data_IF_213796014392
#
_entry.id   IF_213796014392
#
_cell.length_a   1.000
_cell.length_b   1.000
_cell.length_c   1.000
_cell.angle_alpha   90.00
_cell.angle_beta   90.00
_cell.angle_gamma   90.00
#
_symmetry.space_group_name_H-M   'P 1'
#
loop_
_entity.id
_entity.type
_entity.pdbx_description
1 polymer ?
#
# COMPACT_ATOMS: atom_id res chain seq x y z
N UNK A 1 -21.36 3.97 -11.71
CA UNK A 1 -21.90 3.59 -10.33
C UNK A 1 -21.16 2.45 -9.61
N UNK A 2 -20.46 3.20 -9.00
CA UNK A 2 -19.67 2.21 -7.65
C UNK A 2 -20.00 2.47 -7.01
N UNK A 3 -20.82 1.04 -6.66
CA UNK A 3 -20.63 0.81 -5.33
C UNK A 3 -19.91 0.76 -4.14
N UNK A 4 -19.02 1.99 -3.95
CA UNK A 4 -17.84 2.15 -2.56
C UNK A 4 -18.74 1.31 -1.82
N UNK A 5 -18.28 0.25 -1.67
CA UNK A 5 -18.32 -1.16 -0.37
C UNK A 5 -17.96 -0.34 1.23
N UNK A 6 -18.54 -1.00 1.86
CA UNK A 6 -18.24 -0.35 3.65
C UNK A 6 -16.62 -0.75 3.64
N UNK A 7 -16.23 -2.29 3.45
CA UNK A 7 -14.60 -2.03 3.47
C UNK A 7 -14.22 -1.50 2.54
N UNK A 8 -14.25 -0.54 1.82
CA UNK A 8 -13.82 0.31 0.77
C UNK A 8 -13.38 1.26 1.88
N UNK A 9 -14.60 1.98 2.26
CA UNK A 9 -14.73 3.18 2.92
C UNK A 9 -13.55 3.13 4.35
N UNK A 10 -13.49 1.58 5.47
CA UNK A 10 -12.65 1.82 6.27
C UNK A 10 -11.53 1.27 6.04
N UNK A 11 -11.08 0.41 4.67
CA UNK A 11 -9.55 0.17 4.33
C UNK A 11 -9.44 2.03 4.11
N UNK A 12 -9.94 2.78 3.41
CA UNK A 12 -9.89 4.21 2.93
C UNK A 12 -9.34 5.15 4.09
N UNK A 13 -10.25 5.14 5.06
CA UNK A 13 -9.77 5.51 6.71
C UNK A 13 -8.20 5.19 7.39
N UNK A 14 -7.52 4.05 6.99
CA UNK A 14 -6.50 3.33 7.64
C UNK A 14 -5.95 4.29 6.63
N UNK A 15 -6.05 4.12 5.33
CA UNK A 15 -4.72 4.74 4.38
C UNK A 15 -5.10 6.18 4.82
N UNK A 16 -6.00 6.63 4.67
CA UNK A 16 -6.27 8.31 4.97
C UNK A 16 -5.41 8.85 6.60
N UNK A 17 -4.95 7.70 7.08
CA UNK A 17 -4.43 7.52 8.34
C UNK A 17 -2.99 7.93 8.24
N UNK A 18 -2.74 6.80 7.65
CA UNK A 18 -1.11 6.60 7.17
C UNK A 18 -0.59 7.95 6.18
N UNK A 19 -1.71 8.58 5.51
CA UNK A 19 -1.42 9.79 4.85
C UNK A 19 -0.85 10.82 6.06
N UNK A 20 -1.21 11.21 7.09
CA UNK A 20 -0.83 12.10 8.19
C UNK A 20 0.39 12.10 8.40
N UNK A 21 0.94 11.27 8.48
CA UNK A 21 2.56 10.84 8.95
C UNK A 21 3.31 11.50 7.83
N UNK A 22 4.47 12.62 8.40
CA UNK A 22 4.80 13.41 7.10
C UNK A 22 5.62 12.61 6.76
N UNK A 23 6.24 11.76 6.91
CA UNK A 23 7.17 10.39 6.20
C UNK A 23 6.78 9.55 5.17
N UNK A 24 5.07 9.99 5.36
CA UNK A 24 4.26 9.04 3.97
C UNK A 24 3.44 10.18 3.25
N UNK A 25 4.60 9.90 1.88
CA UNK A 25 3.68 10.70 0.39
C UNK A 25 2.89 10.49 -0.21
N UNK A 26 2.76 9.00 -0.14
CA UNK A 26 1.31 8.16 -0.90
C UNK A 26 1.12 7.16 -0.60
N UNK A 27 0.28 6.24 -0.54
CA UNK A 27 -0.29 4.98 -0.01
C UNK A 27 -1.20 4.57 -1.02
N UNK A 28 -1.40 3.25 -1.07
CA UNK A 28 -2.72 2.39 -1.81
C UNK A 28 -2.67 0.84 -0.71
N UNK A 29 -3.87 0.25 -1.07
CA UNK A 29 -3.68 -1.45 -0.93
C UNK A 29 -3.79 -1.32 -2.49
N UNK A 30 -3.14 -2.29 -2.70
CA UNK A 30 -3.13 -2.88 -4.28
C UNK A 30 -3.12 -4.76 -4.17
N UNK A 31 -3.43 -4.91 -5.49
CA UNK A 31 -3.80 -5.97 -5.97
C UNK A 31 -3.68 -5.55 -7.60
N UNK A 32 -3.08 -7.33 -8.14
CA UNK A 32 -3.20 -6.82 -9.74
C UNK A 32 -4.65 -6.38 -9.96
N UNK A 33 -4.66 -5.46 -11.03
CA UNK A 33 -5.91 -4.67 -11.65
C UNK A 33 -6.73 -3.83 -10.82
N UNK A 34 -6.36 -3.96 -9.38
CA UNK A 34 -7.22 -3.44 -7.89
C UNK A 34 -6.59 -2.52 -7.23
N UNK A 35 -7.01 -1.23 -6.96
CA UNK A 35 -6.22 -0.64 -6.10
C UNK A 35 -7.79 0.50 -5.45
N UNK A 36 -7.20 0.28 -4.36
CA UNK A 36 -7.63 1.18 -3.33
C UNK A 36 -6.89 2.35 -3.00
N UNK A 37 -7.18 3.45 -3.32
CA UNK A 37 -6.21 4.73 -3.45
C UNK A 37 -7.25 5.71 -2.44
N UNK A 38 -6.47 6.57 -1.53
CA UNK A 38 -6.75 7.70 -0.92
C UNK A 38 -6.69 9.22 -2.41
N UNK A 39 -7.85 9.60 -1.89
CA UNK A 39 -7.60 10.88 -2.82
C UNK A 39 -6.20 11.12 -3.06
N UNK A 40 -5.62 11.44 -4.17
CA UNK A 40 -4.68 11.88 -4.82
C UNK A 40 -4.05 13.01 -4.65
N UNK A 41 -5.16 13.96 -4.25
CA UNK A 41 -4.89 15.61 -4.38
C UNK A 41 -4.48 15.44 -3.21
N UNK A 42 -3.95 14.76 -1.95
CA UNK A 42 -3.82 14.60 -0.61
C UNK A 42 -2.57 14.32 -0.81
N UNK A 43 -1.66 13.72 -1.66
CA UNK A 43 -0.21 13.30 -1.98
C UNK A 43 0.33 14.46 -1.99
N UNK A 44 1.87 13.87 -1.77
CA UNK A 44 3.41 15.19 -1.73
C UNK A 44 2.64 15.59 -3.65
N UNK A 45 2.64 16.50 -3.94
CA UNK A 45 3.23 16.94 -5.50
C UNK A 45 4.49 16.51 -5.98
N UNK A 46 5.08 16.45 -5.58
CA UNK A 46 6.47 16.42 -5.66
C UNK A 46 6.42 14.67 -6.29
N UNK A 47 6.24 13.65 -5.53
CA UNK A 47 5.59 12.10 -5.97
C UNK A 47 5.42 11.98 -7.06
N UNK A 48 4.39 12.67 -7.73
CA UNK A 48 3.11 12.46 -8.78
C UNK A 48 3.59 11.73 -9.84
N UNK A 49 5.14 12.12 -10.29
CA UNK A 49 5.70 11.15 -11.18
C UNK A 49 6.46 9.64 -10.41
N UNK A 50 6.62 10.01 -10.14
CA UNK A 50 6.93 8.33 -8.90
C UNK A 50 5.63 7.65 -9.24
N UNK A 51 4.41 8.21 -8.62
CA UNK A 51 2.93 7.81 -8.37
C UNK A 51 2.34 7.27 -9.27
N UNK A 52 2.92 8.10 -10.83
CA UNK A 52 2.55 7.73 -12.14
C UNK A 52 3.24 6.62 -13.01
N UNK A 53 4.72 6.55 -12.90
CA UNK A 53 5.37 5.55 -13.03
C UNK A 53 5.04 4.31 -12.42
N UNK A 54 4.85 3.92 -10.90
CA UNK A 54 5.11 3.05 -10.10
C UNK A 54 3.23 2.30 -9.92
N UNK A 55 2.22 3.05 -10.33
CA UNK A 55 0.62 3.01 -10.92
C UNK A 55 0.77 2.03 -12.48
N UNK A 56 1.56 2.45 -13.72
CA UNK A 56 1.82 1.99 -14.84
C UNK A 56 2.44 0.88 -14.72
N UNK A 57 3.54 0.23 -13.98
CA UNK A 57 4.33 -0.96 -13.84
C UNK A 57 3.76 -1.59 -12.71
N UNK A 58 2.60 -1.77 -12.09
CA UNK A 58 2.21 -1.91 -10.98
C UNK A 58 1.30 -3.72 -10.98
N UNK A 59 1.08 -3.51 -12.17
CA UNK A 59 0.50 -4.80 -12.84
C UNK A 59 1.86 -6.35 -13.00
N UNK A 60 2.57 -5.34 -13.91
CA UNK A 60 3.72 -6.29 -14.03
C UNK A 60 4.52 -7.10 -12.76
N UNK A 61 4.30 -5.62 -11.62
CA UNK A 61 5.23 -6.00 -10.75
C UNK A 61 4.89 -7.24 -9.53
N UNK A 62 3.02 -6.98 -9.76
CA UNK A 62 2.83 -8.07 -8.82
C UNK A 62 2.65 -9.61 -9.54
N UNK A 63 2.53 -10.02 -11.14
CA UNK A 63 3.53 -11.17 -11.22
C UNK A 63 4.47 -11.62 -11.03
N UNK A 64 5.55 -10.84 -10.31
CA UNK A 64 6.85 -11.15 -9.47
C UNK A 64 6.27 -11.47 -7.91
N UNK A 65 5.93 -10.47 -7.46
CA UNK A 65 5.10 -11.11 -6.19
C UNK A 65 4.52 -12.07 -5.88
N UNK A 66 3.93 -12.45 -6.90
CA UNK A 66 2.65 -13.92 -7.00
C UNK A 66 3.40 -15.03 -6.93
N UNK A 67 4.68 -14.98 -7.44
CA UNK A 67 5.34 -15.98 -7.63
C UNK A 67 6.69 -16.53 -6.56
N UNK A 68 6.20 -15.22 -5.38
CA UNK A 68 7.23 -15.18 -4.50
C UNK A 68 6.25 -15.13 -2.85
N UNK A 69 4.81 -15.41 -3.43
CA UNK A 69 4.00 -15.12 -2.31
C UNK A 69 3.70 -16.68 -1.87
N UNK A 70 3.71 -17.55 -2.44
CA UNK A 70 3.88 -19.40 -2.08
C UNK A 70 5.22 -19.27 -1.34
N UNK A 71 6.37 -18.73 -0.87
CA UNK A 71 7.41 -19.10 -0.62
C UNK A 71 7.12 -18.18 0.67
N UNK A 72 6.51 -17.26 0.94
CA UNK A 72 5.89 -16.76 2.28
C UNK A 72 6.92 -15.25 2.08
N UNK A 73 6.93 -14.54 1.03
CA UNK A 73 7.79 -13.07 0.43
C UNK A 73 6.42 -12.27 1.23
N UNK A 74 6.95 -11.53 2.70
CA UNK A 74 5.98 -10.66 3.20
C UNK A 74 6.31 -8.83 3.05
N UNK A 75 7.70 -9.12 2.30
CA UNK A 75 7.64 -7.50 2.01
C UNK A 75 9.26 -7.29 0.86
N UNK A 76 8.71 -5.93 0.29
CA UNK A 76 9.57 -5.63 -0.77
C UNK A 76 9.70 -4.40 -0.67
N UNK A 77 11.42 -3.81 -0.76
CA UNK A 77 11.52 -2.52 -0.75
C UNK A 77 12.41 -2.30 -1.84
N UNK A 78 12.21 -1.44 -2.83
CA UNK A 78 13.38 -0.54 -3.89
C UNK A 78 13.16 0.88 -3.80
N UNK A 79 14.25 1.53 -4.00
CA UNK A 79 14.81 2.68 -4.18
C UNK A 79 14.29 3.48 -5.21
N UNK A 80 14.08 4.81 -5.61
CA UNK A 80 13.71 5.31 -6.89
C UNK A 80 14.44 6.40 -6.56
N UNK A 81 15.80 7.11 -6.85
CA UNK A 81 15.97 8.20 -6.50
C UNK A 81 16.35 8.85 -4.90
N UNK A 82 15.55 9.98 -4.79
CA UNK A 82 15.40 10.31 -3.34
C UNK A 82 14.38 9.51 -2.44
N UNK A 83 13.92 8.37 -2.86
CA UNK A 83 12.31 8.13 -2.72
C UNK A 83 12.53 6.53 -2.33
N UNK A 84 11.97 6.11 -1.51
CA UNK A 84 12.07 4.61 -1.26
C UNK A 84 10.01 4.24 -1.03
N UNK A 85 10.44 3.02 -2.18
CA UNK A 85 9.19 2.26 -2.10
C UNK A 85 8.47 1.17 -1.40
N UNK A 86 7.93 0.98 -0.02
CA UNK A 86 7.71 0.21 0.69
C UNK A 86 6.35 -0.66 0.37
N UNK A 87 6.73 -2.09 0.22
CA UNK A 87 5.39 -3.00 -0.16
C UNK A 87 5.26 -3.93 1.18
N UNK A 88 4.05 -3.97 1.14
CA UNK A 88 3.66 -5.34 2.40
C UNK A 88 2.77 -5.79 2.31
N UNK A 89 3.00 -7.18 1.86
CA UNK A 89 2.36 -8.62 1.39
C UNK A 89 1.63 -8.55 2.05
N UNK A 90 -0.01 -8.55 2.32
CA UNK A 90 -0.95 -9.38 3.37
C UNK A 90 -0.28 -10.99 3.42
N UNK A 91 -0.39 -11.72 4.25
CA UNK A 91 0.04 -13.02 3.98
C UNK A 91 -0.97 -14.04 3.45
N UNK A 92 -0.66 -14.84 2.88
CA UNK A 92 -1.50 -15.93 2.03
C UNK A 92 -2.46 -15.21 0.77
N UNK A 93 -1.68 -13.76 0.38
CA UNK A 93 -1.84 -13.44 -0.55
C UNK A 93 -1.60 -12.68 -1.46
N UNK A 94 -1.97 -11.79 -2.58
CA UNK A 94 -1.32 -11.43 -3.58
C UNK A 94 -1.74 -9.84 -3.52
N UNK A 95 -2.06 -9.27 -2.59
CA UNK A 95 -2.66 -8.08 -1.88
C UNK A 95 -1.12 -7.15 -1.15
N UNK A 96 -0.95 -6.29 -1.44
CA UNK A 96 0.08 -5.61 -0.64
C UNK A 96 -0.21 -4.06 -0.20
N UNK A 97 0.17 -3.87 1.02
CA UNK A 97 -0.11 -2.30 1.27
C UNK A 97 1.35 -1.64 0.91
N UNK A 98 0.90 -0.75 0.24
CA UNK A 98 1.90 0.00 -0.63
C UNK A 98 2.40 1.55 0.02
N UNK A 99 3.63 1.84 0.48
CA UNK A 99 3.93 3.24 0.59
C UNK A 99 4.80 3.91 0.00
N UNK A 100 5.23 5.41 -0.62
CA UNK A 100 6.14 6.04 -0.98
C UNK A 100 6.69 6.99 -0.21
N UNK A 101 8.14 7.05 0.31
CA UNK A 101 8.50 7.82 1.42
C UNK A 101 9.65 8.65 1.05
N UNK A 102 10.10 9.18 1.82
CA UNK A 102 11.26 9.85 1.35
C UNK A 102 12.47 8.61 1.61
N UNK A 103 13.89 8.77 1.13
CA UNK A 103 14.92 7.71 1.17
C UNK A 103 15.68 7.93 2.69
N UNK A 104 15.76 9.53 3.39
CA UNK A 104 16.26 9.55 4.40
C UNK A 104 15.19 9.57 6.19
N UNK A 105 13.58 8.60 5.50
CA UNK A 105 12.91 8.63 6.53
C UNK A 105 13.51 7.63 7.54
N UNK A 106 12.52 7.75 8.83
CA UNK A 106 13.15 6.85 9.80
C UNK A 106 12.52 5.56 9.69
N UNK A 107 12.82 4.46 8.88
CA UNK A 107 12.52 3.15 8.31
C UNK A 107 12.23 2.61 9.57
N UNK A 108 12.47 2.29 10.50
CA UNK A 108 12.20 1.56 11.76
C UNK A 108 10.89 1.86 12.03
N UNK A 109 10.28 3.43 12.21
CA UNK A 109 9.33 3.67 12.53
C UNK A 109 8.20 3.55 11.17
N UNK A 110 8.70 4.02 10.68
CA UNK A 110 7.53 3.46 9.31
C UNK A 110 7.24 2.43 9.09
N UNK A 111 8.15 1.37 9.21
CA UNK A 111 7.79 -0.12 9.40
C UNK A 111 6.97 -0.82 10.34
N UNK A 112 6.79 0.16 11.36
CA UNK A 112 5.86 -0.05 12.61
C UNK A 112 4.32 0.67 12.15
N UNK A 113 4.31 1.52 11.80
CA UNK A 113 2.83 2.24 11.33
C UNK A 113 2.42 1.53 9.97
N UNK A 114 3.32 0.78 9.15
CA UNK A 114 3.18 0.11 7.64
C UNK A 114 2.48 -1.11 8.67
N UNK A 115 3.32 -2.01 9.65
CA UNK A 115 2.92 -3.51 9.86
C UNK A 115 1.25 -3.11 10.64
N UNK A 116 1.12 -1.99 11.66
CA UNK A 116 -0.14 -1.69 12.36
C UNK A 116 -1.17 -1.29 11.56
N UNK A 117 -1.28 -0.89 10.24
CA UNK A 117 -1.91 -0.56 9.39
C UNK A 117 -2.24 -1.48 8.30
N UNK A 118 -1.19 -2.58 8.42
CA UNK A 118 -1.80 -3.85 7.52
C UNK A 118 -2.32 -4.84 8.59
N UNK A 119 -2.35 -4.65 9.72
CA UNK A 119 -3.26 -5.87 10.76
C UNK A 119 -4.41 -5.06 10.84
N UNK A 120 -4.66 -3.57 10.74
CA UNK A 120 -5.83 -3.37 10.82
C UNK A 120 -7.02 -3.56 9.05
N UNK A 121 -6.43 -3.22 8.16
CA UNK A 121 -7.13 -4.19 7.20
C UNK A 121 -7.21 -5.67 6.83
N UNK A 122 -6.30 -6.53 7.20
CA UNK A 122 -6.71 -7.87 7.43
C UNK A 122 -7.74 -7.66 7.75
N UNK A 123 -8.13 -7.22 9.47
CA UNK A 123 -8.94 -7.64 10.02
C UNK A 123 -10.08 -7.01 9.64
N UNK A 124 -10.23 -5.89 8.82
CA UNK A 124 -11.56 -5.42 7.88
C UNK A 124 -11.69 -6.29 6.87
N UNK A 125 -10.94 -7.08 6.06
CA UNK A 125 -10.68 -7.62 4.83
C UNK A 125 -11.07 -9.06 5.84
N UNK A 126 -11.43 -9.94 7.20
CA UNK A 126 -11.24 -11.14 7.74
C UNK A 126 -13.11 -10.81 7.82
N UNK A 127 -13.62 -9.88 8.74
CA UNK A 127 -14.71 -9.57 9.03
C UNK A 127 -15.91 -9.26 8.92
N UNK A 128 -15.68 -9.66 7.43
CA UNK A 128 -16.81 -9.88 6.29
C UNK A 128 -16.79 -11.03 5.90
N UNK A 129 -15.69 -12.17 5.71
CA UNK A 129 -15.88 -13.02 5.28
C UNK A 129 -16.51 -14.61 6.06
N UNK A 130 -17.13 -13.83 7.70
CA UNK A 130 -17.50 -14.42 8.41
C UNK A 130 -19.12 -14.33 9.25
N UNK A 131 -19.64 -13.49 8.25
CA UNK A 131 -20.85 -12.89 8.07
C UNK A 131 -21.37 -13.94 6.45
#
# INVERSE_FOLDING_TARGET
>A
MSFETDKEKRILEVLNGLLRLDDIYACMLAKKHIHIVPDTRKFRKEILYVWEILRNTMNEFFDVISKYSEAGLSEVYFTLRDYEVMFFILPGSDVALVAIVPILANRGLLEVEMENARREIIKILELEEMR
#
